data_IF_883347670437
#
_entry.id   IF_883347670437
#
_cell.length_a   1.000
_cell.length_b   1.000
_cell.length_c   1.000
_cell.angle_alpha   90.00
_cell.angle_beta   90.00
_cell.angle_gamma   90.00
#
_symmetry.space_group_name_H-M   'P 1'
#
loop_
_entity.id
_entity.type
_entity.pdbx_description
1 polymer ?
#
# COMPACT_ATOMS: atom_id res chain seq x y z
N UNK A 1 7.01 13.85 -28.22
CA UNK A 1 5.93 14.93 -28.32
C UNK A 1 4.74 14.11 -27.88
N UNK A 2 3.36 14.40 -26.90
CA UNK A 2 2.87 13.44 -26.56
C UNK A 2 1.26 14.39 -27.81
N UNK A 3 0.37 13.33 -28.35
CA UNK A 3 -0.20 13.39 -29.11
C UNK A 3 -1.71 14.25 -28.70
N UNK A 4 -2.72 15.11 -29.63
CA UNK A 4 -3.83 15.12 -28.81
C UNK A 4 -4.80 14.20 -28.42
N UNK A 5 -4.41 13.20 -29.20
CA UNK A 5 -5.07 12.14 -28.62
C UNK A 5 -4.45 11.25 -27.65
N UNK A 6 -3.61 11.14 -27.44
CA UNK A 6 -2.48 10.96 -26.12
C UNK A 6 -3.13 11.61 -25.18
N UNK A 7 -3.15 13.15 -25.06
CA UNK A 7 -3.51 13.63 -23.91
C UNK A 7 -5.28 13.90 -23.95
N UNK A 8 -6.19 13.67 -24.66
CA UNK A 8 -6.97 13.29 -24.22
C UNK A 8 -7.72 12.14 -23.78
N UNK A 9 -6.90 10.91 -23.65
CA UNK A 9 -7.31 9.58 -23.31
C UNK A 9 -6.21 9.57 -22.04
N UNK A 10 -5.79 10.59 -21.88
CA UNK A 10 -4.46 10.97 -20.19
C UNK A 10 -5.62 11.49 -19.36
N UNK A 11 -6.10 12.65 -20.19
CA UNK A 11 -6.95 13.39 -19.41
C UNK A 11 -8.65 12.92 -18.74
N UNK A 12 -9.43 11.99 -19.47
CA UNK A 12 -9.87 11.00 -19.51
C UNK A 12 -9.83 10.37 -18.42
N UNK A 13 -8.72 9.09 -18.19
CA UNK A 13 -8.19 8.56 -17.77
C UNK A 13 -7.85 9.13 -16.02
N UNK A 14 -7.56 9.84 -15.70
CA UNK A 14 -7.58 10.59 -14.72
C UNK A 14 -9.04 10.99 -13.86
N UNK A 15 -9.94 11.91 -14.81
CA UNK A 15 -11.04 11.69 -14.54
C UNK A 15 -11.79 10.62 -13.90
N UNK A 16 -11.28 9.02 -14.28
CA UNK A 16 -12.02 8.04 -14.10
C UNK A 16 -11.61 7.78 -12.86
N UNK A 17 -10.06 7.47 -12.74
CA UNK A 17 -9.04 7.81 -11.63
C UNK A 17 -9.94 8.47 -10.48
N UNK A 18 -10.14 9.42 -10.37
CA UNK A 18 -10.81 10.52 -9.47
C UNK A 18 -12.10 9.98 -8.75
N UNK A 19 -12.95 9.82 -10.01
CA UNK A 19 -14.22 9.53 -9.68
C UNK A 19 -14.08 8.18 -8.81
N UNK A 20 -13.35 7.15 -9.38
CA UNK A 20 -13.17 5.76 -8.71
C UNK A 20 -12.62 5.82 -7.20
N UNK A 21 -12.28 6.90 -7.02
CA UNK A 21 -11.28 6.93 -5.90
C UNK A 21 -12.70 7.62 -4.71
N UNK A 22 -13.46 8.62 -5.24
CA UNK A 22 -14.59 8.85 -4.49
C UNK A 22 -15.86 8.09 -4.25
N UNK A 23 -15.58 6.75 -4.91
CA UNK A 23 -16.64 5.31 -4.78
C UNK A 23 -15.83 4.42 -3.82
N UNK A 24 -15.10 4.49 -4.33
CA UNK A 24 -13.84 3.91 -3.05
C UNK A 24 -13.99 4.72 -1.48
N UNK A 25 -13.97 5.49 -1.54
CA UNK A 25 -14.15 6.15 -0.27
C UNK A 25 -15.61 6.21 0.69
N UNK A 26 -16.37 6.33 -0.66
CA UNK A 26 -17.85 6.36 -0.18
C UNK A 26 -18.38 4.95 0.10
N UNK A 27 -16.95 3.73 0.20
CA UNK A 27 -17.90 2.63 0.28
C UNK A 27 -18.31 1.75 -0.94
N UNK A 28 -18.50 1.95 -2.29
CA UNK A 28 -19.00 1.16 -3.66
C UNK A 28 -17.78 1.06 -4.20
N UNK A 29 -17.48 -0.31 -3.56
CA UNK A 29 -16.11 -1.30 -3.77
C UNK A 29 -16.28 -1.66 -5.44
N UNK A 30 -17.56 -2.39 -6.28
CA UNK A 30 -18.05 -2.20 -7.42
C UNK A 30 -17.80 -1.25 -8.47
N UNK A 31 -18.25 -0.09 -8.13
CA UNK A 31 -18.13 0.90 -8.96
C UNK A 31 -16.42 1.60 -8.88
N UNK A 32 -15.72 1.91 -7.88
CA UNK A 32 -14.79 1.67 -7.49
C UNK A 32 -13.59 1.13 -8.73
N UNK A 33 -14.13 -0.12 -8.71
CA UNK A 33 -13.36 -1.08 -9.24
C UNK A 33 -13.67 -1.31 -11.07
N UNK A 34 -14.90 -0.60 -11.28
CA UNK A 34 -15.20 -0.63 -12.49
C UNK A 34 -14.12 0.46 -13.54
N UNK A 35 -14.80 1.82 -12.47
CA UNK A 35 -13.93 2.92 -12.84
C UNK A 35 -12.45 2.82 -12.67
N UNK A 36 -11.42 2.38 -11.86
CA UNK A 36 -10.19 1.37 -11.65
C UNK A 36 -9.69 1.45 -13.13
N UNK A 37 -10.49 0.22 -13.80
CA UNK A 37 -10.35 -0.66 -14.92
C UNK A 37 -10.53 0.22 -16.12
N UNK A 38 -11.42 0.81 -16.04
CA UNK A 38 -12.02 2.14 -17.64
C UNK A 38 -10.83 2.70 -17.60
N UNK A 39 -10.05 3.40 -16.26
CA UNK A 39 -9.07 4.20 -16.43
C UNK A 39 -7.87 3.70 -16.80
N UNK A 40 -7.50 2.40 -16.25
CA UNK A 40 -6.37 1.87 -16.67
C UNK A 40 -6.41 1.33 -18.02
N UNK A 41 -7.54 0.75 -18.78
CA UNK A 41 -7.78 0.55 -20.11
C UNK A 41 -7.46 2.08 -20.89
N UNK A 42 -6.78 3.09 -20.62
CA UNK A 42 -6.85 4.03 -21.66
C UNK A 42 -5.60 4.58 -21.11
N UNK A 43 -5.06 4.14 -19.74
CA UNK A 43 -4.23 5.20 -19.29
C UNK A 43 -3.21 3.86 -18.38
N UNK A 44 -2.52 3.10 -18.62
CA UNK A 44 -1.96 2.65 -17.62
C UNK A 44 -1.13 3.38 -16.54
N UNK A 45 -1.55 2.94 -15.03
CA UNK A 45 -0.51 4.08 -14.38
C UNK A 45 -0.02 2.66 -13.17
N UNK A 46 0.94 3.38 -12.18
CA UNK A 46 1.13 2.27 -11.29
C UNK A 46 0.38 3.17 -10.41
N UNK A 47 -0.35 3.92 -9.76
CA UNK A 47 -0.86 4.55 -9.13
C UNK A 47 -2.70 3.98 -8.85
N UNK A 48 -3.06 4.11 -10.76
CA UNK A 48 -4.10 2.75 -10.77
C UNK A 48 -4.00 1.76 -10.46
N UNK A 49 -3.04 1.00 -10.53
CA UNK A 49 -3.11 -0.34 -10.31
C UNK A 49 -2.90 -0.98 -9.11
N UNK A 50 -2.26 -0.12 -7.98
CA UNK A 50 -2.11 0.28 -6.69
C UNK A 50 -3.77 0.29 -6.12
N UNK A 51 -4.36 1.60 -6.38
CA UNK A 51 -5.46 1.83 -5.74
C UNK A 51 -6.42 0.79 -6.01
N UNK A 52 -6.70 -0.17 -7.36
CA UNK A 52 -7.65 -1.51 -7.87
C UNK A 52 -6.84 -2.03 -7.11
N UNK A 53 -5.99 -2.61 -6.42
CA UNK A 53 -5.26 -3.80 -5.74
C UNK A 53 -5.39 -3.55 -4.18
N UNK A 54 -5.58 -1.80 -4.05
CA UNK A 54 -6.59 -1.33 -2.17
C UNK A 54 -7.77 -1.86 -2.57
N UNK A 55 -8.41 -1.34 -3.25
CA UNK A 55 -9.94 -1.97 -3.66
C UNK A 55 -10.30 -3.46 -3.17
N UNK A 56 -9.63 -4.57 -3.71
CA UNK A 56 -9.20 -5.50 -3.41
C UNK A 56 -9.16 -6.12 -2.51
N UNK A 57 -8.34 -5.33 -1.61
CA UNK A 57 -7.92 -5.51 -0.54
C UNK A 57 -8.80 -5.30 0.44
N UNK A 58 -9.83 -4.73 0.68
CA UNK A 58 -11.26 -4.49 1.34
C UNK A 58 -12.32 -6.05 1.05
N UNK A 59 -12.10 -6.20 -0.13
CA UNK A 59 -12.48 -7.70 0.02
C UNK A 59 -12.16 -9.00 0.54
N UNK A 60 -11.00 -8.66 1.23
CA UNK A 60 -10.31 -9.16 1.71
C UNK A 60 -9.19 -10.99 0.08
N UNK A 61 -9.47 -9.77 -0.89
CA UNK A 61 -8.45 -10.46 -2.07
C UNK A 61 -7.04 -10.28 -2.40
N UNK A 62 -6.33 -10.66 -1.59
CA UNK A 62 -5.20 -10.29 -1.23
C UNK A 62 -4.04 -11.18 -2.52
N UNK A 63 -4.55 -12.27 -2.72
CA UNK A 63 -3.69 -12.37 -4.20
C UNK A 63 -3.90 -11.49 -5.43
N UNK A 64 -5.13 -11.49 -5.43
CA UNK A 64 -5.53 -10.35 -6.81
C UNK A 64 -4.80 -8.99 -6.15
N UNK A 65 -4.85 -8.60 -4.72
CA UNK A 65 -4.41 -6.89 -4.76
C UNK A 65 -3.14 -7.33 -5.31
N UNK A 66 -2.09 -8.02 -4.48
CA UNK A 66 -1.17 -8.33 -4.86
C UNK A 66 -0.66 -8.14 -6.64
N UNK A 67 -1.51 -9.00 -7.26
CA UNK A 67 -1.28 -9.02 -8.32
C UNK A 67 -1.68 -7.56 -8.98
N UNK A 68 -2.37 -6.46 -8.89
CA UNK A 68 -2.19 -5.64 -9.17
C UNK A 68 -1.28 -4.68 -8.73
N UNK A 69 -0.84 -4.76 -7.56
CA UNK A 69 0.43 -4.15 -7.23
C UNK A 69 1.49 -4.34 -8.07
N UNK A 70 1.74 -5.64 -8.64
CA UNK A 70 3.15 -6.35 -9.29
C UNK A 70 2.65 -5.34 -10.67
N UNK A 71 1.76 -5.11 -11.01
CA UNK A 71 1.50 -4.39 -12.23
C UNK A 71 1.73 -3.38 -12.38
N UNK A 72 1.61 -2.48 -10.82
CA UNK A 72 1.91 -0.77 -10.50
C UNK A 72 3.68 -0.75 -10.55
N UNK A 73 4.02 -1.87 -10.31
CA UNK A 73 5.20 -2.23 -10.30
C UNK A 73 6.33 -1.92 -11.67
N UNK A 74 5.40 -2.94 -12.62
CA UNK A 74 6.14 -3.02 -14.18
C UNK A 74 5.83 -1.77 -14.87
N UNK A 75 4.60 -0.82 -14.47
CA UNK A 75 4.59 0.22 -15.09
C UNK A 75 5.03 1.03 -14.16
N UNK A 76 5.94 1.42 -13.43
CA UNK A 76 6.59 2.35 -12.65
C UNK A 76 7.38 2.07 -11.31
N UNK A 77 8.40 0.90 -11.68
CA UNK A 77 9.26 0.56 -10.34
C UNK A 77 9.48 1.79 -9.36
N UNK A 78 9.63 2.82 -9.56
CA UNK A 78 10.44 4.02 -8.92
C UNK A 78 9.22 4.03 -7.97
N UNK A 79 8.02 4.00 -7.99
CA UNK A 79 6.68 4.01 -7.36
C UNK A 79 6.82 3.30 -5.48
N UNK A 80 7.25 3.57 -4.69
CA UNK A 80 6.92 2.84 -3.33
C UNK A 80 6.13 2.27 -3.19
N UNK A 81 4.66 2.91 -2.85
CA UNK A 81 3.52 2.58 -2.27
C UNK A 81 3.00 1.07 -2.65
N UNK A 82 3.31 0.29 -3.99
CA UNK A 82 3.15 -1.18 -4.25
C UNK A 82 3.85 -2.29 -3.46
N UNK A 83 5.31 -1.48 -3.29
CA UNK A 83 5.98 -2.56 -2.51
C UNK A 83 5.54 -2.73 -0.62
N UNK A 84 4.95 -1.73 -0.19
CA UNK A 84 4.77 -1.61 1.45
C UNK A 84 3.23 -2.57 1.07
N UNK A 85 2.35 -2.19 -0.27
CA UNK A 85 1.06 -2.82 -0.23
C UNK A 85 0.74 -4.67 -0.63
N UNK A 86 1.88 -4.61 -1.20
CA UNK A 86 2.71 -6.35 -0.99
C UNK A 86 2.59 -7.19 -0.13
N UNK A 87 3.78 -6.28 1.33
CA UNK A 87 4.26 -6.73 2.46
C UNK A 87 2.99 -6.77 3.07
N UNK A 88 2.13 -5.61 3.17
CA UNK A 88 0.80 -5.96 4.53
C UNK A 88 0.12 -7.06 3.73
N UNK A 89 0.02 -7.30 2.48
CA UNK A 89 -0.93 -8.13 1.92
C UNK A 89 -0.72 -9.23 2.69
N UNK A 90 0.58 -9.77 2.26
CA UNK A 90 1.71 -11.25 2.36
C UNK A 90 1.22 -11.43 4.15
N UNK A 91 1.46 -10.58 4.67
CA UNK A 91 1.14 -10.63 6.57
C UNK A 91 -0.60 -11.00 6.19
N UNK A 92 -1.23 -10.54 5.86
CA UNK A 92 -2.32 -11.37 5.89
C UNK A 92 -2.52 -12.38 5.43
N UNK A 93 -1.81 -12.92 4.14
CA UNK A 93 -1.58 -14.64 3.91
C UNK A 93 -0.76 -15.32 4.73
N UNK A 94 0.12 -15.01 6.03
CA UNK A 94 0.75 -15.50 6.77
C UNK A 94 2.16 -15.28 5.94
N UNK A 95 2.26 -15.11 4.93
CA UNK A 95 3.76 -14.80 4.66
C UNK A 95 4.92 -13.93 4.98
N UNK A 96 4.93 -13.68 6.22
CA UNK A 96 5.97 -12.85 7.18
C UNK A 96 7.27 -12.63 6.46
N UNK A 97 8.23 -13.53 6.26
CA UNK A 97 9.28 -13.70 5.66
C UNK A 97 9.20 -13.23 4.67
N UNK A 98 8.86 -13.45 3.95
CA UNK A 98 8.53 -12.61 1.88
C UNK A 98 7.76 -11.35 2.40
N UNK A 99 6.97 -10.72 3.53
CA UNK A 99 6.57 -9.31 3.58
C UNK A 99 8.26 -8.50 4.00
N UNK A 100 9.17 -9.20 4.57
CA UNK A 100 10.36 -8.54 4.88
C UNK A 100 10.96 -8.02 4.19
N UNK A 101 11.12 -8.53 2.97
CA UNK A 101 11.69 -8.22 1.53
C UNK A 101 11.09 -7.37 0.56
N UNK A 102 10.01 -7.24 0.98
CA UNK A 102 9.15 -6.30 0.52
C UNK A 102 8.74 -4.49 0.73
N UNK A 103 8.67 -4.95 2.37
CA UNK A 103 9.06 -3.71 2.78
C UNK A 103 10.43 -3.09 2.81
N UNK A 104 11.44 -3.43 2.96
CA UNK A 104 12.78 -2.92 2.36
C UNK A 104 12.94 -2.55 0.64
N UNK A 105 12.20 -3.03 -0.01
CA UNK A 105 12.25 -2.36 -1.41
C UNK A 105 11.20 -0.97 -1.17
N UNK A 106 10.39 -0.92 0.04
CA UNK A 106 9.69 0.28 0.08
C UNK A 106 9.92 1.63 0.49
N UNK A 107 11.56 1.18 1.42
CA UNK A 107 12.13 1.97 1.98
C UNK A 107 13.70 2.51 0.50
N UNK A 108 13.87 1.27 0.20
CA UNK A 108 14.86 2.41 -1.41
C UNK A 108 13.95 2.72 -2.56
N UNK A 109 12.48 2.25 -2.55
CA UNK A 109 12.05 3.06 -3.78
C UNK A 109 12.27 4.70 -3.95
N UNK A 110 12.38 5.18 -4.99
CA UNK A 110 13.02 6.92 -4.96
C UNK A 110 11.76 7.62 -4.61
N UNK A 111 10.78 7.30 -5.22
CA UNK A 111 9.42 7.97 -5.07
C UNK A 111 8.12 7.78 -4.14
N UNK A 112 9.19 7.83 -2.90
CA UNK A 112 8.37 6.77 -1.35
C UNK A 112 9.17 7.83 -0.21
N UNK A 113 7.88 8.38 0.30
CA UNK A 113 8.04 8.90 1.52
C UNK A 113 7.33 8.76 2.58
N UNK A 114 6.69 7.85 2.45
CA UNK A 114 5.46 7.48 3.86
C UNK A 114 5.76 6.30 4.60
N UNK A 115 7.25 6.65 5.36
CA UNK A 115 7.92 5.19 5.35
C UNK A 115 7.53 4.65 7.26
N UNK A 116 6.77 5.90 7.94
CA UNK A 116 5.78 5.02 8.77
C UNK A 116 5.04 3.99 8.50
N UNK A 117 4.38 3.60 7.34
CA UNK A 117 3.84 2.45 6.73
C UNK A 117 4.77 0.96 7.09
N UNK A 118 5.65 0.66 6.33
CA UNK A 118 6.39 -0.20 6.74
C UNK A 118 7.44 -0.27 7.45
N UNK A 119 7.72 0.63 8.46
CA UNK A 119 8.03 0.54 9.62
C UNK A 119 6.87 -0.18 10.54
N UNK A 120 5.99 0.40 10.33
CA UNK A 120 4.58 -0.21 11.27
C UNK A 120 4.32 -1.68 10.92
N UNK A 121 4.26 -1.80 9.54
CA UNK A 121 4.00 -3.26 9.33
C UNK A 121 5.19 -4.35 9.48
N UNK A 122 6.32 -3.62 9.50
CA UNK A 122 7.67 -4.76 10.16
C UNK A 122 7.36 -4.76 11.92
N UNK A 123 7.18 -3.50 12.63
CA UNK A 123 6.65 -3.65 13.48
C UNK A 123 5.56 -4.96 13.81
N UNK A 124 4.24 -5.00 13.23
CA UNK A 124 3.54 -6.79 13.12
C UNK A 124 3.92 -7.73 13.10
N UNK A 125 5.20 -7.64 11.79
CA UNK A 125 5.53 -8.88 11.37
C UNK A 125 6.46 -9.45 12.84
N UNK A 126 7.16 -8.20 13.29
CA UNK A 126 8.14 -9.14 14.40
C UNK A 126 7.45 -9.57 15.44
N UNK A 127 6.25 -9.06 15.48
CA UNK A 127 5.26 -8.96 16.80
C UNK A 127 5.02 -10.46 16.27
N UNK A 128 4.18 -11.12 14.93
CA UNK A 128 3.92 -12.24 14.74
C UNK A 128 5.08 -13.13 15.06
N UNK A 129 5.97 -13.34 15.14
CA UNK A 129 7.11 -13.66 14.91
C UNK A 129 7.74 -13.98 16.63
N UNK A 130 7.08 -13.12 17.42
CA UNK A 130 7.13 -13.51 19.23
C UNK A 130 8.73 -11.86 19.16
N UNK A 131 9.24 -11.61 17.95
CA UNK A 131 10.49 -10.32 18.53
C UNK A 131 10.44 -9.34 19.02
N UNK A 132 9.45 -9.38 20.52
CA UNK A 132 8.83 -8.18 20.55
C UNK A 132 10.00 -6.81 20.60
N UNK A 133 11.21 -7.11 21.53
CA UNK A 133 11.98 -6.06 21.27
C UNK A 133 11.79 -5.48 19.49
N UNK A 134 12.41 -6.27 18.45
CA UNK A 134 12.52 -5.62 17.33
C UNK A 134 10.98 -5.39 16.69
N UNK A 135 9.95 -5.40 17.41
CA UNK A 135 8.85 -5.10 17.34
C UNK A 135 8.67 -3.55 17.62
N UNK A 136 8.82 -3.22 18.71
CA UNK A 136 8.90 -2.23 19.28
C UNK A 136 9.91 -1.02 18.92
N UNK A 137 10.84 -1.57 18.57
CA UNK A 137 11.91 -0.65 17.85
C UNK A 137 11.35 -0.19 16.64
N UNK A 138 10.88 -0.97 15.64
CA UNK A 138 9.85 -0.58 14.49
C UNK A 138 8.73 0.44 14.60
N UNK A 139 7.56 0.00 15.70
CA UNK A 139 7.01 0.86 15.97
C UNK A 139 7.14 2.72 16.44
N UNK A 140 8.34 2.11 17.60
CA UNK A 140 8.90 3.93 17.52
C UNK A 140 9.35 4.50 16.30
N UNK A 141 9.58 3.92 15.43
CA UNK A 141 10.65 4.33 13.92
C UNK A 141 8.84 4.72 13.81
N UNK A 142 8.05 4.20 13.24
CA UNK A 142 7.07 4.61 12.74
C UNK A 142 6.19 5.45 13.40
N UNK A 143 6.08 5.47 14.64
CA UNK A 143 6.06 6.77 15.30
C UNK A 143 6.64 8.29 15.23
N UNK A 144 8.44 8.00 15.06
CA UNK A 144 8.83 8.95 14.69
C UNK A 144 8.36 9.79 13.23
N UNK A 145 8.30 8.87 12.31
CA UNK A 145 7.71 9.18 10.99
C UNK A 145 6.50 10.02 10.86
N UNK A 146 5.72 9.55 11.67
CA UNK A 146 4.27 10.00 12.09
C UNK A 146 3.97 9.94 13.43
N UNK A 147 4.11 11.02 14.32
CA UNK A 147 3.61 11.58 15.56
C UNK A 147 2.29 10.94 16.22
N UNK A 148 0.90 10.92 14.88
CA UNK A 148 0.17 11.30 14.44
C UNK A 148 -0.55 9.68 14.18
N UNK A 149 0.23 8.48 13.89
CA UNK A 149 -0.16 7.43 13.93
C UNK A 149 -0.80 6.57 14.78
N UNK A 150 -2.29 6.35 15.50
CA UNK A 150 -2.72 6.26 16.31
C UNK A 150 -2.08 4.43 16.49
N UNK A 151 -2.17 3.28 15.22
CA UNK A 151 -1.59 2.19 15.61
C UNK A 151 -0.16 2.23 16.06
N UNK A 152 0.74 2.88 15.85
CA UNK A 152 2.41 2.94 16.08
C UNK A 152 2.16 3.47 17.74
N UNK A 153 1.20 4.52 18.19
CA UNK A 153 1.08 5.28 19.50
C UNK A 153 0.99 3.41 20.31
N UNK A 154 -0.73 2.90 19.82
CA UNK A 154 -1.31 2.22 20.70
C UNK A 154 0.03 0.76 20.72
N UNK A 155 0.93 0.50 19.48
CA UNK A 155 1.64 -0.99 19.80
C UNK A 155 2.95 -0.66 20.99
N UNK A 156 3.24 0.57 20.63
CA UNK A 156 4.62 1.26 21.52
C UNK A 156 4.14 1.07 23.07
N UNK A 157 2.99 1.44 23.32
CA UNK A 157 2.29 1.55 24.89
C UNK A 157 1.71 0.15 25.08
N UNK A 158 1.29 -0.97 24.46
CA UNK A 158 1.07 -1.63 25.14
C UNK A 158 2.32 -2.80 25.14
N UNK A 159 3.30 -2.69 24.28
CA UNK A 159 4.61 -3.16 24.08
C UNK A 159 5.24 -3.08 25.49
N UNK A 160 5.55 -1.67 25.82
CA UNK A 160 6.17 -1.28 26.67
C UNK A 160 5.65 -1.39 28.61
N UNK A 161 3.91 -1.68 28.14
CA UNK A 161 3.73 -2.28 29.31
C UNK A 161 3.89 -3.76 29.97
N UNK A 162 4.13 -4.67 28.49
CA UNK A 162 4.21 -6.10 28.96
C UNK A 162 5.88 -5.76 29.35
N UNK A 163 6.95 -4.92 29.36
CA UNK A 163 8.43 -5.03 30.16
C UNK A 163 8.79 -4.57 31.34
N UNK A 164 7.13 -4.52 31.77
CA UNK A 164 6.88 -3.75 34.16
C UNK A 164 6.42 -5.00 34.06
#
# INVERSE_FOLDING_TARGET
>A
METEGERVRRERAEELFAEAHRQQMAGDLAAAKRLYRESLEMCPTAEGHTFLGWTYSFEGRWEDAIAECLRAIEVDPTFGNPYNDIGAYLIELDREDEAIEWFKKAFEAPRYESYCFPHFNLGRVYEKKGMFEKALAEYRAAQKENPQHRGAQSAVKRLQAMKN
#
